data_IF_019718970091
#
_entry.id   IF_019718970091
#
_cell.length_a   1.000
_cell.length_b   1.000
_cell.length_c   1.000
_cell.angle_alpha   90.00
_cell.angle_beta   90.00
_cell.angle_gamma   90.00
#
_symmetry.space_group_name_H-M   'P 1'
#
loop_
_entity.id
_entity.type
_entity.pdbx_description
1 polymer ?
#
# COMPACT_ATOMS: atom_id res chain seq x y z
N UNK A 1 -1.65 -10.60 -6.91
CA UNK A 1 -1.65 -9.95 -7.85
C UNK A 1 -2.32 -10.82 -8.51
N UNK A 2 -3.36 -9.49 -9.37
CA UNK A 2 -4.60 -9.92 -10.25
C UNK A 2 -3.98 -10.04 -11.59
N UNK A 3 -4.39 -10.83 -12.06
CA UNK A 3 -4.31 -11.09 -13.72
C UNK A 3 -5.33 -10.53 -14.55
N UNK A 4 -4.98 -8.84 -14.90
CA UNK A 4 -6.03 -8.27 -15.92
C UNK A 4 -6.02 -8.54 -17.27
N UNK A 5 -7.02 -8.25 -17.67
CA UNK A 5 -7.11 -8.41 -19.33
C UNK A 5 -5.90 -7.99 -20.37
N UNK A 6 -5.29 -7.10 -20.20
CA UNK A 6 -4.10 -6.67 -20.30
C UNK A 6 -3.06 -7.52 -19.94
N UNK A 7 -2.91 -8.11 -19.05
CA UNK A 7 -1.92 -8.85 -18.44
C UNK A 7 -1.13 -9.60 -19.53
N UNK A 8 0.14 -9.14 -19.60
CA UNK A 8 1.20 -10.51 -19.98
C UNK A 8 1.37 -11.65 -19.57
N UNK A 9 0.76 -12.00 -18.58
CA UNK A 9 0.59 -13.08 -17.65
C UNK A 9 -0.40 -13.62 -18.33
N UNK A 10 -1.50 -13.21 -19.27
CA UNK A 10 -2.91 -14.06 -19.48
C UNK A 10 -2.24 -15.05 -20.55
N UNK A 11 -2.64 -16.14 -20.54
CA UNK A 11 -2.53 -17.35 -21.26
C UNK A 11 -1.03 -17.63 -21.68
N UNK A 12 -0.41 -17.59 -20.63
CA UNK A 12 0.86 -18.18 -20.02
C UNK A 12 0.99 -19.39 -19.07
N UNK A 13 1.81 -20.52 -19.79
CA UNK A 13 2.02 -21.38 -18.68
C UNK A 13 2.90 -20.93 -17.91
N UNK A 14 2.80 -21.61 -16.41
CA UNK A 14 3.72 -21.05 -14.92
C UNK A 14 5.15 -21.42 -15.82
N UNK A 15 5.72 -22.87 -16.30
CA UNK A 15 7.14 -22.99 -16.41
C UNK A 15 7.87 -22.01 -17.63
N UNK A 16 6.99 -21.28 -18.46
CA UNK A 16 7.53 -20.08 -18.92
C UNK A 16 7.25 -18.78 -18.63
N UNK A 17 7.02 -18.37 -17.02
CA UNK A 17 7.04 -17.55 -16.27
C UNK A 17 7.88 -16.94 -16.19
N UNK A 18 9.30 -17.26 -16.29
CA UNK A 18 10.29 -16.70 -16.42
C UNK A 18 10.80 -16.07 -17.39
N UNK A 19 10.71 -16.17 -18.67
CA UNK A 19 10.36 -15.97 -20.05
C UNK A 19 10.20 -14.20 -20.00
N UNK A 20 8.80 -14.18 -18.89
CA UNK A 20 8.59 -12.64 -19.32
C UNK A 20 8.70 -12.10 -17.29
N UNK A 21 8.81 -12.33 -17.25
CA UNK A 21 8.86 -12.01 -15.55
C UNK A 21 10.65 -11.46 -15.18
N UNK A 22 11.44 -12.11 -15.84
CA UNK A 22 12.78 -12.19 -16.33
C UNK A 22 13.35 -12.36 -14.67
N UNK A 23 12.92 -12.98 -13.25
CA UNK A 23 12.88 -13.15 -12.09
C UNK A 23 12.23 -14.61 -11.69
N UNK A 24 13.41 -15.32 -10.70
CA UNK A 24 12.69 -16.38 -10.34
C UNK A 24 11.58 -16.15 -8.86
N UNK A 25 10.64 -16.84 -9.41
CA UNK A 25 8.78 -16.49 -8.47
C UNK A 25 8.18 -17.48 -8.30
N UNK A 26 8.11 -18.17 -7.03
CA UNK A 26 6.77 -19.37 -6.88
C UNK A 26 5.74 -18.61 -6.99
N UNK A 27 4.59 -19.55 -8.08
CA UNK A 27 3.43 -19.07 -7.98
C UNK A 27 2.61 -20.13 -6.49
N UNK A 28 2.65 -19.86 -5.51
CA UNK A 28 2.10 -20.37 -4.33
C UNK A 28 0.70 -21.29 -4.86
N UNK A 29 -0.33 -20.24 -5.23
CA UNK A 29 -1.88 -20.75 -4.96
C UNK A 29 -2.33 -19.59 -6.67
N UNK A 30 -3.36 -20.39 -7.07
CA UNK A 30 -4.14 -19.42 -8.54
C UNK A 30 -5.48 -19.13 -7.70
N UNK A 31 -6.24 -18.63 -7.53
CA UNK A 31 -7.58 -18.15 -7.02
C UNK A 31 -8.40 -17.78 -8.67
N UNK A 32 -9.41 -18.36 -8.90
CA UNK A 32 -10.25 -18.33 -10.28
C UNK A 32 -11.40 -18.54 -10.06
N UNK A 33 -11.99 -17.64 -9.99
CA UNK A 33 -13.83 -17.87 -10.27
C UNK A 33 -14.09 -17.99 -8.35
N UNK A 34 -13.27 -17.72 -7.50
CA UNK A 34 -13.67 -18.12 -6.53
C UNK A 34 -13.30 -19.57 -5.86
N UNK A 35 -12.67 -20.18 -6.67
CA UNK A 35 -12.02 -21.65 -6.60
C UNK A 35 -10.66 -21.47 -6.21
N UNK A 36 -9.78 -21.74 -5.62
CA UNK A 36 -8.29 -22.35 -5.46
C UNK A 36 -7.73 -23.63 -5.87
N UNK A 37 -6.86 -23.01 -6.66
CA UNK A 37 -5.66 -23.74 -7.16
C UNK A 37 -4.16 -24.18 -6.52
N UNK A 38 -4.10 -24.90 -6.35
CA UNK A 38 -2.12 -25.19 -6.59
C UNK A 38 -1.39 -25.51 -7.67
N UNK A 39 -1.12 -24.73 -8.38
CA UNK A 39 -0.58 -24.44 -9.46
C UNK A 39 0.55 -25.74 -9.92
N UNK A 40 0.75 -26.24 -11.18
CA UNK A 40 2.08 -26.90 -11.23
C UNK A 40 2.59 -26.12 -12.58
N UNK A 41 3.38 -26.59 -13.24
CA UNK A 41 4.10 -25.51 -14.05
C UNK A 41 3.86 -25.54 -15.22
N UNK A 42 2.47 -26.57 -15.51
CA UNK A 42 1.66 -26.67 -17.40
C UNK A 42 0.30 -25.72 -16.57
N UNK A 43 0.04 -25.11 -15.59
CA UNK A 43 -1.39 -24.61 -15.35
C UNK A 43 -0.93 -22.93 -16.27
N UNK A 44 -2.07 -23.17 -16.90
CA UNK A 44 -1.81 -21.61 -17.99
C UNK A 44 -2.88 -20.95 -17.10
N UNK A 45 -2.52 -19.46 -16.80
CA UNK A 45 -3.05 -18.55 -16.08
C UNK A 45 -4.23 -17.65 -17.19
N UNK A 46 -4.97 -17.21 -16.39
CA UNK A 46 -6.51 -16.63 -17.33
C UNK A 46 -6.43 -14.91 -16.58
N UNK A 47 -6.78 -14.48 -17.89
CA UNK A 47 -7.37 -12.73 -17.16
C UNK A 47 -8.36 -13.13 -16.24
N UNK A 48 -8.30 -12.40 -14.86
CA UNK A 48 -9.31 -12.88 -14.05
C UNK A 48 -8.60 -13.17 -12.66
N UNK A 49 -7.90 -14.35 -12.98
CA UNK A 49 -7.01 -15.23 -11.85
C UNK A 49 -6.32 -13.49 -10.92
N UNK A 50 -6.37 -14.26 -9.13
CA UNK A 50 -5.47 -14.18 -8.19
C UNK A 50 -4.46 -14.78 -7.65
N UNK A 51 -3.03 -14.20 -8.13
CA UNK A 51 -2.41 -15.24 -8.03
C UNK A 51 -1.14 -14.41 -7.29
N UNK A 52 -0.73 -15.82 -6.20
CA UNK A 52 -0.30 -15.41 -4.97
C UNK A 52 1.06 -16.31 -5.17
N UNK A 53 2.01 -15.24 -4.44
CA UNK A 53 3.37 -15.41 -5.39
C UNK A 53 4.76 -15.42 -4.17
N UNK A 54 5.76 -15.61 -4.23
CA UNK A 54 6.76 -15.86 -2.91
C UNK A 54 8.17 -15.48 -3.92
N UNK A 55 8.78 -14.89 -3.49
CA UNK A 55 10.19 -14.64 -4.29
C UNK A 55 11.08 -13.12 -2.89
N UNK A 56 12.18 -13.53 -3.10
CA UNK A 56 13.17 -12.44 -2.64
C UNK A 56 12.39 -11.25 -2.95
N UNK A 57 12.53 -9.95 -2.10
CA UNK A 57 12.03 -8.70 -1.85
C UNK A 57 12.43 -8.32 -3.08
N UNK A 58 14.18 -8.70 -3.68
CA UNK A 58 13.97 -7.70 -5.02
C UNK A 58 13.73 -8.09 -5.88
N UNK A 59 13.41 -9.51 -6.28
CA UNK A 59 12.65 -10.02 -7.29
C UNK A 59 11.14 -9.91 -7.24
N UNK A 60 10.54 -9.88 -5.88
CA UNK A 60 9.31 -8.90 -6.11
C UNK A 60 9.15 -8.13 -6.76
N UNK A 61 9.63 -7.08 -7.02
CA UNK A 61 9.96 -5.56 -7.19
C UNK A 61 10.05 -5.41 -8.49
N UNK A 62 11.20 -5.95 -9.15
CA UNK A 62 11.35 -6.55 -10.63
C UNK A 62 10.03 -7.27 -11.45
N UNK A 63 9.41 -7.82 -10.75
CA UNK A 63 8.18 -8.75 -11.18
C UNK A 63 7.30 -7.48 -11.42
N UNK A 64 7.04 -6.92 -10.16
CA UNK A 64 5.87 -5.75 -10.34
C UNK A 64 6.41 -4.88 -11.36
N UNK A 65 7.46 -4.37 -11.31
CA UNK A 65 7.95 -3.73 -12.56
C UNK A 65 8.01 -4.28 -14.11
N UNK A 66 8.01 -4.58 -14.48
CA UNK A 66 8.19 -5.84 -15.39
C UNK A 66 6.69 -5.97 -16.30
N UNK A 67 5.99 -6.42 -14.53
CA UNK A 67 4.56 -6.78 -15.19
C UNK A 67 3.55 -5.45 -15.37
N UNK A 68 4.15 -4.39 -15.23
CA UNK A 68 3.85 -2.78 -15.24
C UNK A 68 2.31 -2.87 -14.24
N UNK A 69 2.60 -3.35 -12.91
CA UNK A 69 1.37 -4.03 -12.05
C UNK A 69 1.42 -2.07 -11.43
N UNK A 70 2.13 -1.73 -11.10
CA UNK A 70 2.48 -0.45 -10.29
C UNK A 70 2.12 0.87 -10.95
N UNK A 71 0.68 1.14 -11.45
CA UNK A 71 0.51 1.89 -12.54
C UNK A 71 0.57 3.50 -11.92
N UNK A 72 0.84 3.48 -10.52
CA UNK A 72 0.83 5.41 -10.07
C UNK A 72 2.45 4.59 -8.49
N UNK A 73 3.05 5.46 -8.29
CA UNK A 73 4.12 5.65 -7.63
C UNK A 73 4.13 6.44 -6.82
N UNK A 74 3.48 5.95 -5.12
CA UNK A 74 3.45 6.63 -4.28
C UNK A 74 4.94 7.69 -4.06
N UNK A 75 4.19 8.78 -4.07
CA UNK A 75 4.72 10.15 -3.84
C UNK A 75 5.09 10.57 -2.31
N UNK A 76 3.91 10.42 -1.77
CA UNK A 76 3.55 11.21 -0.75
C UNK A 76 2.51 10.26 0.01
N UNK A 77 2.55 10.60 1.80
CA UNK A 77 1.63 9.47 2.27
C UNK A 77 1.23 10.55 3.85
N UNK A 78 -0.20 10.57 4.22
CA UNK A 78 -0.78 10.97 5.01
C UNK A 78 -0.69 9.67 6.35
N UNK A 79 -0.81 10.46 7.50
CA UNK A 79 -0.62 8.73 8.61
C UNK A 79 -1.25 9.85 9.50
N UNK A 80 -2.83 9.03 9.75
CA UNK A 80 -3.34 9.87 11.40
C UNK A 80 -3.17 9.10 12.12
N UNK A 81 -2.50 9.77 13.11
CA UNK A 81 -2.38 9.32 14.29
C UNK A 81 -0.54 9.12 14.82
N UNK A 82 -0.11 9.06 15.92
CA UNK A 82 1.47 9.21 15.87
C UNK A 82 2.01 8.35 16.52
N UNK A 83 1.17 7.22 16.79
CA UNK A 83 1.36 5.86 17.48
C UNK A 83 3.26 5.30 17.13
N UNK A 84 3.71 4.37 17.91
CA UNK A 84 4.96 3.86 18.01
C UNK A 84 5.52 2.98 16.19
N UNK A 85 3.87 2.59 15.66
CA UNK A 85 3.82 2.54 14.17
C UNK A 85 4.15 2.90 13.62
N UNK A 86 3.49 4.25 13.20
CA UNK A 86 3.69 5.48 12.79
C UNK A 86 4.57 5.77 12.59
N UNK A 87 5.50 6.40 13.85
CA UNK A 87 6.80 6.23 14.24
C UNK A 87 7.89 5.75 12.85
N UNK A 88 8.00 4.60 13.00
CA UNK A 88 8.16 3.33 12.10
C UNK A 88 8.36 3.12 10.87
N UNK A 89 6.80 3.50 10.38
CA UNK A 89 6.54 3.70 9.07
C UNK A 89 6.85 4.88 8.48
N UNK A 90 6.74 6.20 9.13
CA UNK A 90 7.31 7.04 8.58
C UNK A 90 9.13 7.56 8.15
N UNK A 91 9.70 6.81 9.08
CA UNK A 91 10.93 6.58 8.88
C UNK A 91 11.49 5.78 8.05
N UNK A 92 10.71 4.71 7.47
CA UNK A 92 10.52 3.91 6.28
C UNK A 92 10.28 4.47 5.10
N UNK A 93 8.99 5.64 5.12
CA UNK A 93 9.00 6.10 4.02
C UNK A 93 9.59 7.37 3.33
N UNK A 94 10.15 7.79 4.44
CA UNK A 94 11.07 9.01 4.20
C UNK A 94 12.18 8.56 3.59
N UNK A 95 13.02 7.32 4.28
CA UNK A 95 14.12 6.64 3.46
C UNK A 95 14.09 6.13 2.29
N UNK A 96 12.59 5.92 1.54
CA UNK A 96 12.43 5.55 0.36
C UNK A 96 11.90 6.56 -1.08
N UNK A 97 12.11 7.92 0.53
CA UNK A 97 12.04 9.21 -0.45
C UNK A 97 10.63 9.66 -0.86
N UNK A 98 9.74 9.08 0.39
CA UNK A 98 8.58 9.77 0.01
C UNK A 98 8.70 11.27 1.39
N UNK A 99 7.46 12.15 0.33
CA UNK A 99 6.81 12.57 1.41
C UNK A 99 6.02 12.23 2.61
N UNK A 100 6.25 12.73 3.93
CA UNK A 100 5.47 12.19 5.05
C UNK A 100 4.70 13.31 5.69
N UNK A 101 3.39 13.38 5.53
CA UNK A 101 2.87 13.87 6.98
C UNK A 101 2.04 12.86 7.98
N UNK A 102 2.36 13.52 8.85
CA UNK A 102 2.00 13.06 10.19
C UNK A 102 0.42 14.27 10.90
N UNK A 103 -0.43 13.50 10.96
CA UNK A 103 -1.72 14.07 11.73
C UNK A 103 -1.79 13.53 13.40
N UNK A 104 -1.44 14.20 14.23
CA UNK A 104 -1.37 13.77 15.60
C UNK A 104 -1.99 14.83 16.27
N UNK A 105 -2.93 14.60 17.44
CA UNK A 105 -4.07 15.58 18.46
C UNK A 105 -3.24 15.62 19.75
N UNK A 106 -2.10 14.98 20.44
CA UNK A 106 -1.25 15.25 21.20
C UNK A 106 -0.70 16.09 20.92
N UNK A 107 -0.06 16.85 22.38
CA UNK A 107 1.13 17.71 21.50
C UNK A 107 2.43 17.32 22.20
N UNK A 108 2.36 17.00 23.21
CA UNK A 108 3.73 15.93 23.52
C UNK A 108 4.17 15.04 22.69
N UNK A 109 3.38 14.64 21.99
CA UNK A 109 3.45 13.54 20.58
C UNK A 109 4.01 14.25 19.15
N UNK A 110 3.60 14.98 18.81
CA UNK A 110 3.32 16.49 17.80
C UNK A 110 5.37 16.24 18.29
N UNK A 111 5.81 17.21 19.39
CA UNK A 111 6.93 17.28 19.44
C UNK A 111 8.26 16.28 19.43
N UNK A 112 7.63 15.53 20.43
CA UNK A 112 8.51 14.17 19.99
C UNK A 112 8.76 13.89 18.55
N UNK A 113 8.21 13.79 18.08
CA UNK A 113 7.98 12.81 16.55
C UNK A 113 8.63 14.42 15.49
N UNK A 114 8.44 15.16 15.63
CA UNK A 114 8.99 16.68 15.25
C UNK A 114 10.56 16.59 15.34
N UNK A 115 11.07 16.19 16.64
CA UNK A 115 12.01 15.82 16.74
C UNK A 115 12.96 14.88 16.60
N UNK A 116 12.31 13.50 16.12
CA UNK A 116 12.76 11.94 15.99
C UNK A 116 12.76 12.36 14.05
N UNK A 117 12.18 12.67 13.44
CA UNK A 117 11.22 12.77 12.13
C UNK A 117 11.39 14.60 11.46
N UNK A 118 12.83 15.22 11.45
CA UNK A 118 12.81 16.31 11.00
C UNK A 118 12.49 16.74 9.82
N UNK A 119 12.78 15.22 8.84
CA UNK A 119 12.12 15.56 7.01
C UNK A 119 10.37 15.30 7.37
N UNK A 120 9.65 14.90 8.10
CA UNK A 120 8.38 14.56 7.97
C UNK A 120 7.70 16.07 8.41
N UNK A 121 6.21 16.51 8.04
CA UNK A 121 5.77 17.36 8.35
C UNK A 121 4.47 16.94 9.56
N UNK A 122 4.97 17.02 10.60
CA UNK A 122 3.46 17.32 11.69
C UNK A 122 2.59 18.12 11.98
N UNK A 123 1.35 17.43 12.24
CA UNK A 123 0.16 18.51 12.28
C UNK A 123 -0.18 18.21 13.47
N UNK A 124 -0.42 19.18 14.35
CA UNK A 124 -0.70 19.19 15.63
C UNK A 124 -2.72 19.18 15.84
N UNK A 125 -3.41 18.18 15.13
CA UNK A 125 -4.75 18.27 14.77
C UNK A 125 -5.65 17.12 15.02
N UNK A 126 -6.92 16.88 14.85
CA UNK A 126 -8.05 15.90 15.56
C UNK A 126 -8.11 15.75 13.97
N UNK A 127 -7.42 14.27 13.79
CA UNK A 127 -7.41 13.30 12.28
C UNK A 127 -8.70 13.18 12.14
N UNK A 128 -9.48 12.59 13.14
CA UNK A 128 -10.82 12.42 12.62
C UNK A 128 -11.67 13.55 11.91
N UNK A 129 -11.64 14.44 11.58
CA UNK A 129 -11.98 15.70 11.15
C UNK A 129 -11.79 16.22 9.99
N UNK A 130 -12.92 16.20 8.88
CA UNK A 130 -13.03 16.16 7.46
C UNK A 130 -12.96 17.63 7.04
N UNK A 131 -13.12 18.40 7.87
CA UNK A 131 -12.13 19.80 7.29
C UNK A 131 -10.50 19.83 7.76
N UNK A 132 -10.09 18.99 8.46
CA UNK A 132 -8.34 19.27 8.72
C UNK A 132 -7.61 18.24 7.70
N UNK A 133 -8.31 17.01 7.60
CA UNK A 133 -7.99 16.14 6.62
C UNK A 133 -7.68 16.88 5.02
N UNK A 134 -9.21 17.97 4.67
CA UNK A 134 -8.99 18.45 3.55
C UNK A 134 -8.02 19.59 3.23
N UNK A 135 -7.87 20.48 4.62
CA UNK A 135 -6.81 21.37 4.59
C UNK A 135 -5.24 20.90 4.17
N UNK A 136 -5.42 19.90 4.80
CA UNK A 136 -4.21 18.95 4.62
C UNK A 136 -3.69 18.27 2.93
N UNK A 137 -5.02 18.63 2.13
CA UNK A 137 -4.59 18.02 1.35
C UNK A 137 -4.76 16.16 0.76
N UNK A 138 -5.41 16.10 1.87
CA UNK A 138 -5.92 14.67 1.48
C UNK A 138 -6.19 14.03 0.29
N UNK A 139 -6.92 14.86 -0.45
CA UNK A 139 -7.49 14.68 -1.66
C UNK A 139 -6.40 15.02 -3.11
N UNK A 140 -4.98 15.21 -2.69
CA UNK A 140 -3.63 15.01 -3.38
C UNK A 140 -3.17 14.27 -3.22
N UNK A 141 -2.94 13.55 -2.08
CA UNK A 141 -2.25 12.88 -1.05
C UNK A 141 -2.34 11.19 -2.18
N UNK A 142 -1.28 10.34 -2.31
CA UNK A 142 -1.40 9.33 -2.61
C UNK A 142 -1.76 8.22 -1.86
N UNK A 143 -1.50 8.45 -0.74
CA UNK A 143 -1.38 7.44 0.55
C UNK A 143 -2.34 7.92 1.62
N UNK A 144 -3.30 7.31 2.13
CA UNK A 144 -3.82 7.08 3.79
C UNK A 144 -3.26 6.26 4.12
N UNK A 145 -2.59 6.23 5.63
CA UNK A 145 -2.83 5.27 6.54
C UNK A 145 -3.49 5.39 7.95
N UNK A 146 -4.43 5.17 8.24
CA UNK A 146 -5.32 5.50 9.82
C UNK A 146 -4.50 4.63 10.74
N UNK A 147 -3.60 5.26 11.64
CA UNK A 147 -2.74 3.94 12.70
C UNK A 147 -3.36 4.83 14.04
N UNK A 148 -4.21 5.15 14.38
CA UNK A 148 -5.03 6.15 15.72
C UNK A 148 -5.05 4.83 16.48
N UNK A 149 -5.49 5.01 17.90
CA UNK A 149 -5.94 4.15 18.83
C UNK A 149 -7.14 3.66 18.84
N UNK A 150 -7.91 3.89 17.93
CA UNK A 150 -9.88 3.69 17.90
C UNK A 150 -9.94 3.17 16.28
N UNK A 151 -10.45 1.69 16.62
CA UNK A 151 -10.96 0.86 15.09
C UNK A 151 -12.02 1.95 14.65
N UNK A 152 -12.51 2.00 15.01
CA UNK A 152 -13.84 2.52 14.41
C UNK A 152 -13.43 4.35 13.47
N UNK A 153 -12.38 4.94 14.16
CA UNK A 153 -12.04 6.56 13.41
C UNK A 153 -11.12 6.08 12.66
N UNK A 154 -10.16 4.76 12.74
CA UNK A 154 -9.47 4.02 11.87
C UNK A 154 -10.36 3.94 10.45
N UNK A 155 -11.53 3.63 10.38
CA UNK A 155 -12.57 2.73 9.37
C UNK A 155 -13.18 4.02 8.91
N UNK A 156 -13.79 4.68 9.55
CA UNK A 156 -14.38 5.92 9.33
C UNK A 156 -13.39 6.84 7.78
N UNK A 157 -12.20 7.59 8.62
CA UNK A 157 -11.00 8.23 8.15
C UNK A 157 -10.80 7.59 6.61
N UNK A 158 -10.75 6.16 6.82
CA UNK A 158 -10.21 5.27 5.67
C UNK A 158 -11.34 5.37 4.53
N UNK A 159 -12.67 4.70 4.98
CA UNK A 159 -13.60 5.12 4.29
C UNK A 159 -13.99 6.63 3.41
N UNK A 160 -13.73 7.58 4.06
CA UNK A 160 -13.65 8.90 3.68
C UNK A 160 -12.82 9.09 2.40
N UNK A 161 -11.12 8.86 2.84
CA UNK A 161 -10.00 8.71 2.13
C UNK A 161 -10.52 7.69 0.77
N UNK A 162 -10.76 6.98 0.83
CA UNK A 162 -11.62 5.55 -0.50
C UNK A 162 -12.77 6.16 -1.11
N UNK A 163 -13.26 7.23 -0.47
CA UNK A 163 -14.54 7.40 -0.91
C UNK A 163 -14.31 8.86 -2.04
N UNK A 164 -13.49 9.84 -0.95
CA UNK A 164 -12.76 10.94 -2.08
C UNK A 164 -11.87 10.69 -3.05
N UNK A 165 -11.22 9.24 -3.51
CA UNK A 165 -10.74 8.25 -4.75
C UNK A 165 -8.70 8.47 -4.35
N UNK A 166 -8.44 8.38 -2.84
CA UNK A 166 -6.94 8.32 -2.60
C UNK A 166 -6.54 7.21 -3.11
N UNK A 167 -6.00 6.79 -4.06
CA UNK A 167 -5.05 5.62 -4.56
C UNK A 167 -4.74 4.31 -3.96
N UNK A 168 -4.31 4.96 -2.57
CA UNK A 168 -4.01 3.76 -1.25
C UNK A 168 -4.58 4.02 -0.23
N UNK A 169 -5.48 3.59 0.29
CA UNK A 169 -5.83 3.52 1.98
C UNK A 169 -5.62 2.65 2.42
N UNK A 170 -4.40 2.27 3.92
CA UNK A 170 -4.35 1.33 4.57
C UNK A 170 -4.88 1.80 5.96
N UNK A 171 -5.79 0.32 6.62
CA UNK A 171 -6.15 0.67 7.72
C UNK A 171 -5.70 0.09 8.70
N UNK A 172 -5.81 0.13 9.91
CA UNK A 172 -5.09 -0.46 10.98
C UNK A 172 -6.41 -0.92 11.96
N UNK A 173 -6.64 -1.92 12.31
CA UNK A 173 -7.73 -2.79 13.09
C UNK A 173 -7.11 -3.66 13.75
N UNK A 174 -7.66 -3.71 15.20
CA UNK A 174 -7.20 -4.42 16.58
C UNK A 174 -7.81 -5.65 16.49
#
# INVERSE_FOLDING_TARGET
IHVGEDSKLAGIPLNRLYEIARVRVLVCVVERGGTVHIPDGSFTLQAGDNIYVTADSQDLAQLIKHLGIVKQKVRNAIIVGGSRIAYYLAMRCLHAGLGVKIIEQNHERCVELAELLPSAVIIEADGSRQDILAAEGISSTDAVITLTNMDEENLIISMYASHIGVPKVITKVN
#
